data_IF_024513095123
#
_entry.id   IF_024513095123
#
_cell.length_a   1.000
_cell.length_b   1.000
_cell.length_c   1.000
_cell.angle_alpha   90.00
_cell.angle_beta   90.00
_cell.angle_gamma   90.00
#
_symmetry.space_group_name_H-M   'P 1'
#
loop_
_entity.id
_entity.type
_entity.pdbx_description
1 polymer ?
#
# COMPACT_ATOMS: atom_id res chain seq x y z
N UNK A 1 -31.18 -81.54 30.07
CA UNK A 1 -30.52 -80.00 30.43
C UNK A 1 -30.59 -79.08 28.72
N UNK A 2 -31.49 -78.48 28.64
CA UNK A 2 -31.40 -77.71 27.58
C UNK A 2 -31.44 -76.28 28.17
N UNK A 3 -30.37 -75.26 28.01
CA UNK A 3 -30.43 -73.84 27.95
C UNK A 3 -31.21 -72.90 27.35
N UNK A 4 -32.24 -72.59 27.58
CA UNK A 4 -32.63 -71.68 26.81
C UNK A 4 -32.31 -70.32 26.97
N UNK A 5 -31.39 -69.55 25.64
CA UNK A 5 -30.65 -68.37 25.68
C UNK A 5 -31.91 -67.30 25.31
N UNK A 6 -32.32 -66.23 26.02
CA UNK A 6 -33.31 -65.53 25.93
C UNK A 6 -32.50 -64.14 25.12
N UNK A 7 -32.84 -63.81 24.17
CA UNK A 7 -32.59 -62.30 23.27
C UNK A 7 -33.00 -61.96 23.86
N UNK A 8 -33.09 -60.82 24.49
CA UNK A 8 -33.26 -58.97 24.68
C UNK A 8 -33.03 -58.38 23.85
N UNK A 9 -34.18 -58.24 23.06
CA UNK A 9 -34.06 -57.08 21.90
C UNK A 9 -33.94 -55.53 22.47
N UNK A 10 -32.75 -54.93 22.86
CA UNK A 10 -33.30 -53.40 23.15
C UNK A 10 -32.96 -52.40 21.88
N UNK A 11 -34.86 -51.97 21.59
CA UNK A 11 -35.18 -51.04 20.66
C UNK A 11 -34.59 -49.80 21.27
N UNK A 12 -33.41 -49.27 20.74
CA UNK A 12 -33.14 -47.75 21.14
C UNK A 12 -33.39 -47.13 20.47
N UNK A 13 -34.48 -46.58 20.88
CA UNK A 13 -35.10 -44.96 20.20
C UNK A 13 -34.13 -44.31 19.88
N UNK A 14 -33.26 -43.84 19.13
CA UNK A 14 -32.38 -43.04 18.23
C UNK A 14 -33.13 -41.61 18.07
N UNK A 15 -33.78 -40.54 18.85
CA UNK A 15 -34.10 -38.79 19.05
C UNK A 15 -32.68 -38.34 18.07
N UNK A 16 -32.78 -38.55 16.44
CA UNK A 16 -32.02 -37.22 16.08
C UNK A 16 -32.87 -36.17 16.30
N UNK A 17 -32.19 -35.29 17.20
CA UNK A 17 -32.15 -34.48 17.40
C UNK A 17 -31.86 -33.12 15.56
N UNK A 18 -32.34 -32.98 15.01
CA UNK A 18 -32.26 -32.04 13.89
C UNK A 18 -31.92 -31.11 14.44
N UNK A 19 -30.44 -30.57 14.93
CA UNK A 19 -29.94 -29.46 15.00
C UNK A 19 -30.19 -28.54 13.93
N UNK A 20 -31.19 -27.47 13.29
CA UNK A 20 -31.21 -26.57 12.49
C UNK A 20 -30.22 -26.06 12.87
N UNK A 21 -28.74 -26.14 12.35
CA UNK A 21 -27.82 -24.75 12.72
C UNK A 21 -28.26 -23.96 11.45
N UNK A 22 -29.39 -22.69 11.65
CA UNK A 22 -29.58 -21.62 11.03
C UNK A 22 -28.80 -20.90 11.72
N UNK A 23 -27.76 -20.33 10.43
CA UNK A 23 -26.39 -19.24 11.31
C UNK A 23 -25.31 -19.82 10.28
N UNK A 24 -25.48 -20.04 8.94
CA UNK A 24 -24.99 -19.44 8.15
C UNK A 24 -25.26 -18.21 7.22
N UNK A 25 -24.66 -17.06 7.89
CA UNK A 25 -24.96 -16.04 7.28
C UNK A 25 -24.33 -15.97 6.14
N UNK A 26 -25.51 -15.81 4.89
CA UNK A 26 -25.12 -15.98 3.31
C UNK A 26 -23.71 -14.71 3.44
N UNK A 27 -22.73 -14.86 3.63
CA UNK A 27 -21.78 -13.90 2.96
C UNK A 27 -21.58 -13.83 1.58
N UNK A 28 -22.40 -14.00 0.82
CA UNK A 28 -22.41 -13.38 -0.13
C UNK A 28 -21.72 -12.00 -0.77
N UNK A 29 -20.18 -12.64 -1.16
CA UNK A 29 -19.37 -11.36 -1.66
C UNK A 29 -20.20 -10.29 -2.19
N UNK A 30 -20.39 -9.14 -2.28
CA UNK A 30 -21.13 -7.70 -2.79
C UNK A 30 -20.26 -7.76 -4.01
N UNK A 31 -20.78 -7.67 -5.28
CA UNK A 31 -20.45 -7.54 -6.57
C UNK A 31 -20.07 -6.09 -6.54
N UNK A 32 -19.09 -5.02 -7.03
CA UNK A 32 -18.52 -3.85 -6.73
C UNK A 32 -18.57 -3.91 -8.49
N UNK A 33 -19.04 -2.59 -9.44
CA UNK A 33 -19.14 -2.53 -10.66
C UNK A 33 -18.61 -0.83 -10.71
N UNK A 34 -19.04 -0.33 -9.85
CA UNK A 34 -18.89 1.15 -9.93
C UNK A 34 -18.12 1.42 -8.17
N UNK A 35 -17.66 2.42 -8.48
CA UNK A 35 -17.15 4.14 -6.96
C UNK A 35 -18.68 3.50 -5.90
N UNK A 36 -19.78 4.18 -6.45
CA UNK A 36 -21.04 4.24 -5.42
C UNK A 36 -21.89 2.89 -4.87
N UNK A 37 -20.92 1.55 -5.69
CA UNK A 37 -21.15 -0.02 -5.11
C UNK A 37 -20.38 -0.59 -3.99
N UNK A 38 -19.19 0.80 -3.42
CA UNK A 38 -19.13 0.54 -1.89
C UNK A 38 -19.89 0.75 -0.71
N UNK A 39 -20.69 1.67 -0.83
CA UNK A 39 -22.08 1.69 0.06
C UNK A 39 -22.52 0.57 0.59
N UNK A 40 -22.67 0.10 1.81
CA UNK A 40 -23.16 -0.77 2.77
C UNK A 40 -21.75 -1.96 2.06
N UNK A 41 -20.92 -1.98 1.61
CA UNK A 41 -20.05 -2.91 1.07
C UNK A 41 -18.68 -3.60 2.49
N UNK A 42 -17.76 -4.43 2.24
CA UNK A 42 -16.41 -4.45 3.40
C UNK A 42 -15.68 -4.04 2.34
N UNK A 43 -15.02 -2.69 2.84
CA UNK A 43 -13.51 -2.31 1.80
C UNK A 43 -12.21 -2.56 2.82
N UNK A 44 -11.73 -3.38 2.27
CA UNK A 44 -10.15 -3.16 2.13
C UNK A 44 -9.31 -1.59 1.84
N UNK A 45 -8.85 -1.39 2.74
CA UNK A 45 -7.58 -0.33 3.04
C UNK A 45 -6.17 -0.39 3.42
N UNK A 46 -5.81 0.12 3.25
CA UNK A 46 -3.90 0.27 3.43
C UNK A 46 -4.42 1.53 5.06
N UNK A 47 -4.14 1.31 6.22
CA UNK A 47 -4.56 2.76 7.28
C UNK A 47 -3.81 3.27 6.69
N UNK A 48 -4.14 4.75 7.30
CA UNK A 48 -3.42 6.06 6.76
C UNK A 48 -3.36 6.86 5.41
N UNK A 49 -4.38 5.95 4.68
CA UNK A 49 -3.33 6.12 2.92
C UNK A 49 -4.92 7.56 3.07
N UNK A 50 -4.94 8.08 1.89
CA UNK A 50 -6.34 8.72 0.96
C UNK A 50 -7.31 7.68 0.79
N UNK A 51 -7.14 6.45 0.05
CA UNK A 51 -8.04 5.67 0.65
C UNK A 51 -8.35 5.31 1.44
N UNK A 52 -8.18 5.03 2.76
CA UNK A 52 -8.64 4.84 3.97
C UNK A 52 -9.55 6.35 4.06
N UNK A 53 -9.23 7.25 4.00
CA UNK A 53 -9.77 8.91 4.03
C UNK A 53 -11.05 8.73 3.01
N UNK A 54 -10.98 8.14 2.26
CA UNK A 54 -11.93 8.16 1.19
C UNK A 54 -12.90 7.36 1.58
N UNK A 55 -13.04 5.52 1.86
CA UNK A 55 -14.09 4.76 2.26
C UNK A 55 -14.26 5.05 3.41
N UNK A 56 -13.49 5.40 4.41
CA UNK A 56 -14.28 6.41 5.95
C UNK A 56 -15.20 7.22 5.88
N UNK A 57 -15.62 7.89 4.28
CA UNK A 57 -16.63 9.09 4.12
C UNK A 57 -17.75 8.36 3.82
N UNK A 58 -17.78 7.12 3.61
CA UNK A 58 -18.66 5.81 3.56
C UNK A 58 -19.40 5.40 4.33
N UNK A 59 -19.46 5.23 5.75
CA UNK A 59 -18.93 4.92 7.06
C UNK A 59 -20.59 4.83 7.34
N UNK A 60 -21.23 6.10 7.38
CA UNK A 60 -22.78 6.75 6.95
C UNK A 60 -23.61 5.82 6.76
N UNK A 61 -23.29 5.68 5.53
CA UNK A 61 -23.44 4.72 4.50
C UNK A 61 -23.64 2.97 4.57
N UNK A 62 -23.09 2.75 5.33
CA UNK A 62 -23.30 1.23 6.02
C UNK A 62 -21.92 0.15 5.57
N UNK A 63 -20.59 1.11 5.03
CA UNK A 63 -19.84 0.46 4.39
C UNK A 63 -18.69 0.17 5.68
N UNK A 64 -17.96 -1.02 5.82
CA UNK A 64 -17.42 -1.31 6.76
C UNK A 64 -15.84 -1.08 6.15
N UNK A 65 -14.97 -0.06 6.86
CA UNK A 65 -13.92 0.06 6.19
C UNK A 65 -12.92 -1.25 7.02
N UNK A 66 -12.25 -1.70 6.62
CA UNK A 66 -11.18 -2.78 7.07
C UNK A 66 -9.97 -2.80 6.82
N UNK A 67 -9.10 -1.96 7.55
CA UNK A 67 -7.88 -1.16 7.57
C UNK A 67 -7.10 -2.57 8.16
N UNK A 68 -5.82 -2.70 6.66
CA UNK A 68 -5.05 -3.42 7.06
C UNK A 68 -3.54 -2.34 7.06
N UNK A 69 -2.45 -3.10 7.65
CA UNK A 69 -1.36 -2.63 7.74
C UNK A 69 -0.61 -2.44 6.36
N UNK A 70 -0.86 -2.97 5.38
CA UNK A 70 -0.08 -3.56 4.09
C UNK A 70 -1.19 -3.50 3.05
N UNK A 71 -1.15 -2.63 1.99
CA UNK A 71 -2.09 -2.93 0.94
C UNK A 71 -2.22 -4.73 0.30
N UNK A 72 -1.01 -5.58 0.63
CA UNK A 72 -0.89 -6.86 0.52
C UNK A 72 -2.13 -7.68 1.45
N UNK A 73 -1.91 -7.11 2.40
CA UNK A 73 -2.98 -8.26 3.50
C UNK A 73 -4.46 -7.79 2.94
N UNK A 74 -5.06 -6.56 2.13
CA UNK A 74 -5.85 -6.78 2.28
C UNK A 74 -6.11 -7.39 1.04
N UNK A 75 -5.45 -7.31 0.00
CA UNK A 75 -5.72 -7.90 -1.28
C UNK A 75 -5.85 -9.17 -0.62
N UNK A 76 -4.59 -10.36 0.19
CA UNK A 76 -5.39 -11.97 0.66
C UNK A 76 -6.69 -11.65 1.29
N UNK A 77 -7.17 -10.88 2.30
CA UNK A 77 -8.80 -10.70 2.50
C UNK A 77 -9.90 -10.88 1.70
N UNK A 78 -9.12 -10.09 0.54
CA UNK A 78 -10.22 -9.89 -0.71
C UNK A 78 -9.86 -11.18 -1.37
N UNK A 79 -8.86 -12.60 -1.49
CA UNK A 79 -9.03 -13.40 -2.51
C UNK A 79 -9.79 -14.56 -1.32
N UNK A 80 -9.80 -14.03 -0.46
CA UNK A 80 -10.41 -15.15 1.02
C UNK A 80 -11.76 -15.12 1.03
N UNK A 81 -12.57 -13.94 -0.04
CA UNK A 81 -14.11 -13.50 0.42
C UNK A 81 -14.25 -13.18 1.58
N UNK A 82 -13.26 -12.48 1.96
CA UNK A 82 -13.50 -11.84 4.03
C UNK A 82 -13.81 -9.60 3.61
N UNK A 83 -13.50 -9.56 2.31
CA UNK A 83 -14.23 -8.36 1.93
C UNK A 83 -14.44 -8.07 0.39
N UNK A 84 -15.52 -7.36 0.61
CA UNK A 84 -16.10 -7.16 -1.16
C UNK A 84 -14.80 -6.10 -2.22
N UNK A 85 -14.29 -5.64 -1.77
CA UNK A 85 -13.26 -5.03 -2.90
C UNK A 85 -12.13 -4.59 -1.75
N UNK A 86 -11.20 -3.80 -2.13
CA UNK A 86 -9.95 -3.00 -2.00
C UNK A 86 -9.87 -1.43 -2.63
N UNK A 87 -9.69 -0.58 -2.24
CA UNK A 87 -9.31 0.73 -2.77
C UNK A 87 -7.54 0.76 -2.13
N UNK A 88 -7.34 1.25 -3.25
CA UNK A 88 -5.68 1.33 -3.55
C UNK A 88 -5.20 1.82 -4.58
N UNK A 89 -3.95 3.04 -4.54
CA UNK A 89 -3.44 3.26 -6.02
C UNK A 89 -3.47 2.06 -7.19
N UNK A 90 -3.80 2.78 -8.53
CA UNK A 90 -3.69 2.33 -9.57
C UNK A 90 -2.23 1.59 -9.81
N UNK A 91 -1.19 1.69 -9.65
CA UNK A 91 -0.12 1.27 -10.41
C UNK A 91 -0.30 -0.50 -9.46
N UNK A 92 0.11 -0.51 -7.82
CA UNK A 92 0.22 -1.11 -7.00
C UNK A 92 -0.71 -1.83 -7.39
N UNK A 93 -2.00 -1.76 -7.38
CA UNK A 93 -3.33 -2.69 -8.20
C UNK A 93 -2.98 -3.40 -9.25
N UNK A 94 -2.12 -2.74 -10.32
CA UNK A 94 -2.12 -3.20 -11.52
C UNK A 94 -0.63 -4.65 -10.94
N UNK A 95 0.27 -4.56 -9.93
CA UNK A 95 0.74 -5.52 -9.73
C UNK A 95 0.28 -6.70 -9.02
N UNK A 96 -0.64 -6.05 -8.37
CA UNK A 96 -1.58 -7.58 -7.33
C UNK A 96 -2.41 -8.42 -8.15
N UNK A 97 -3.07 -7.92 -9.18
CA UNK A 97 -3.46 -8.15 -10.37
C UNK A 97 -2.84 -9.34 -11.13
N UNK A 98 -1.97 -8.97 -11.65
CA UNK A 98 -0.73 -9.32 -12.24
C UNK A 98 -0.54 -11.14 -11.45
N UNK A 99 -0.14 -10.59 -9.74
CA UNK A 99 -0.11 -11.53 -9.12
C UNK A 99 -1.27 -12.86 -8.28
N UNK A 100 -2.25 -12.01 -8.77
CA UNK A 100 -3.69 -12.86 -7.90
C UNK A 100 -4.61 -13.14 -8.89
N UNK A 101 -4.44 -14.45 -9.64
CA UNK A 101 -5.37 -14.42 -10.61
C UNK A 101 -7.04 -14.65 -10.52
N UNK A 102 -7.90 -13.86 -11.54
CA UNK A 102 -9.33 -13.90 -10.57
C UNK A 102 -9.83 -12.50 -10.26
N UNK A 103 -8.58 -11.47 -9.68
CA UNK A 103 -9.57 -10.19 -9.30
C UNK A 103 -8.73 -9.17 -10.59
N UNK A 104 -9.65 -8.18 -10.59
CA UNK A 104 -9.68 -7.18 -11.39
C UNK A 104 -9.56 -5.66 -11.17
N UNK A 105 -9.43 -4.80 -12.02
CA UNK A 105 -9.36 -3.05 -11.68
C UNK A 105 -10.47 -3.00 -12.54
N UNK A 106 -11.45 -1.74 -11.71
CA UNK A 106 -12.56 -1.13 -12.18
C UNK A 106 -12.34 -0.63 -13.32
N UNK A 107 -13.21 0.13 -13.83
CA UNK A 107 -12.40 0.63 -15.39
C UNK A 107 -12.62 2.57 -14.59
N UNK A 108 -13.38 2.94 -13.93
CA UNK A 108 -13.16 4.23 -13.42
C UNK A 108 -12.39 4.08 -12.13
N UNK A 109 -11.51 5.26 -12.39
CA UNK A 109 -10.86 5.78 -10.66
C UNK A 109 -11.80 6.09 -9.59
N UNK A 110 -11.27 5.99 -8.65
CA UNK A 110 -11.73 5.89 -7.13
C UNK A 110 -12.09 7.77 -7.28
N UNK A 111 -10.32 8.28 -7.42
CA UNK A 111 -9.58 9.59 -7.31
C UNK A 111 -8.64 9.53 -7.97
N UNK A 112 -8.67 10.81 -8.37
CA UNK A 112 -7.06 11.33 -9.10
C UNK A 112 -5.96 11.76 -7.58
N UNK A 113 -5.14 11.48 -7.98
CA UNK A 113 -3.85 11.95 -6.83
C UNK A 113 -2.95 12.56 -7.28
N UNK A 114 -1.92 13.52 -6.45
CA UNK A 114 -0.47 13.80 -6.73
C UNK A 114 0.31 13.00 -5.86
N UNK A 115 1.46 12.70 -5.86
CA UNK A 115 2.84 12.11 -5.13
C UNK A 115 3.64 13.60 -4.90
N UNK A 116 3.84 13.54 -3.57
CA UNK A 116 5.09 14.60 -3.45
C UNK A 116 5.72 13.85 -2.33
N UNK A 117 6.66 14.24 -2.43
CA UNK A 117 8.28 14.30 -1.06
C UNK A 117 7.74 14.75 0.43
N UNK A 118 7.30 14.48 1.06
CA UNK A 118 7.34 15.05 2.88
C UNK A 118 8.61 15.29 3.16
N UNK A 119 8.94 16.47 3.26
CA UNK A 119 9.82 17.11 4.95
C UNK A 119 9.21 17.85 5.65
N UNK A 120 10.00 17.68 6.68
CA UNK A 120 9.55 18.81 7.82
C UNK A 120 8.95 20.12 7.39
N UNK A 121 8.07 20.77 8.32
CA UNK A 121 8.29 22.50 7.69
C UNK A 121 9.19 23.24 7.91
N UNK A 122 10.04 22.73 9.18
CA UNK A 122 11.03 23.77 9.68
C UNK A 122 12.55 23.83 9.07
N UNK A 123 12.32 22.32 8.22
CA UNK A 123 13.36 22.32 7.57
C UNK A 123 13.25 22.77 6.35
N UNK A 124 13.74 24.19 6.02
CA UNK A 124 13.39 25.12 4.63
C UNK A 124 14.82 24.44 3.99
N UNK A 125 16.17 24.31 4.45
CA UNK A 125 17.09 24.13 3.58
C UNK A 125 17.18 22.86 3.01
N UNK A 126 16.67 21.73 3.79
CA UNK A 126 16.24 20.78 2.69
C UNK A 126 15.54 21.01 1.38
N UNK A 127 14.20 21.06 2.06
CA UNK A 127 13.33 21.80 1.20
C UNK A 127 14.04 22.14 -0.16
N UNK A 128 14.41 23.24 0.00
CA UNK A 128 15.00 24.05 -0.91
C UNK A 128 16.18 22.89 -1.82
N UNK A 129 17.17 22.39 -1.06
CA UNK A 129 18.33 21.38 -2.00
C UNK A 129 17.29 20.15 -2.70
N UNK A 130 16.32 19.65 -2.12
CA UNK A 130 15.49 18.95 -2.90
C UNK A 130 14.60 19.51 -3.82
N UNK A 131 13.85 20.70 -4.12
CA UNK A 131 13.84 21.21 -5.10
C UNK A 131 14.41 21.72 -6.23
N UNK A 132 15.41 22.14 -6.39
CA UNK A 132 16.76 22.27 -6.99
C UNK A 132 17.64 20.91 -7.24
N UNK A 133 17.50 19.85 -6.19
CA UNK A 133 18.18 18.84 -7.04
C UNK A 133 16.99 17.96 -8.17
N UNK A 134 15.85 17.70 -7.65
CA UNK A 134 15.00 17.54 -8.25
C UNK A 134 14.50 18.45 -9.85
N UNK A 135 14.43 19.67 -9.93
CA UNK A 135 14.85 20.51 -11.11
C UNK A 135 15.80 20.21 -11.93
N UNK A 136 17.14 20.03 -11.57
CA UNK A 136 18.28 19.39 -12.21
C UNK A 136 17.88 17.81 -12.86
N UNK A 137 17.54 17.06 -12.13
CA UNK A 137 17.17 15.38 -12.57
C UNK A 137 16.40 15.80 -13.92
N UNK A 138 15.37 16.24 -13.57
CA UNK A 138 14.32 16.71 -14.61
C UNK A 138 14.92 17.07 -15.70
N UNK A 139 15.92 18.34 -15.73
CA UNK A 139 16.09 18.78 -17.14
C UNK A 139 16.95 17.55 -17.50
N UNK A 140 18.13 16.72 -16.91
CA UNK A 140 19.08 15.69 -17.20
C UNK A 140 18.16 14.82 -17.79
N UNK A 141 16.82 14.39 -17.95
CA UNK A 141 15.77 13.78 -18.16
C UNK A 141 15.91 12.41 -17.16
N UNK A 142 16.61 12.59 -15.81
CA UNK A 142 16.45 10.94 -15.63
C UNK A 142 15.43 10.90 -14.61
N UNK A 143 14.42 11.67 -13.75
CA UNK A 143 13.18 11.34 -13.62
C UNK A 143 12.40 10.64 -14.80
N UNK A 144 12.34 11.19 -15.69
CA UNK A 144 11.74 10.82 -16.97
C UNK A 144 12.30 9.19 -17.46
N UNK A 145 13.40 8.79 -17.24
CA UNK A 145 14.13 7.49 -17.18
C UNK A 145 13.59 6.61 -16.24
N UNK A 146 13.62 7.15 -14.86
CA UNK A 146 12.89 6.19 -13.71
C UNK A 146 11.67 5.59 -14.12
N UNK A 147 10.60 6.45 -14.36
CA UNK A 147 9.16 6.96 -14.59
C UNK A 147 8.93 5.73 -15.13
N UNK A 148 9.84 5.86 -16.91
CA UNK A 148 9.63 5.01 -18.17
C UNK A 148 10.26 3.31 -17.58
N UNK A 149 11.17 3.23 -16.52
CA UNK A 149 11.65 1.99 -16.30
C UNK A 149 10.63 1.07 -15.34
N UNK A 150 9.75 2.17 -14.01
CA UNK A 150 9.11 1.67 -12.88
C UNK A 150 7.21 1.03 -13.23
N UNK A 151 7.07 2.28 -13.91
CA UNK A 151 5.66 2.49 -14.76
C UNK A 151 5.23 2.07 -15.87
N UNK A 152 6.20 2.11 -16.93
CA UNK A 152 6.20 2.26 -18.23
C UNK A 152 6.40 0.81 -18.81
N UNK A 153 7.18 0.12 -17.87
CA UNK A 153 8.08 -1.27 -18.23
C UNK A 153 9.07 -1.61 -18.99
N UNK A 154 9.70 -0.29 -19.16
CA UNK A 154 11.08 0.10 -20.12
C UNK A 154 12.49 -0.56 -19.58
N UNK A 155 12.06 -1.96 -19.31
CA UNK A 155 13.74 -2.50 -18.44
C UNK A 155 14.53 -2.47 -19.31
N UNK A 156 14.95 -2.70 -20.92
CA UNK A 156 16.16 -2.94 -21.26
C UNK A 156 17.44 -1.67 -20.71
N UNK A 157 17.48 -0.80 -19.66
CA UNK A 157 18.49 -0.02 -19.40
C UNK A 157 18.80 0.35 -18.01
N UNK A 158 19.26 0.12 -16.97
CA UNK A 158 19.17 0.91 -15.61
C UNK A 158 19.20 1.84 -15.70
N UNK A 159 18.03 2.52 -15.62
CA UNK A 159 17.93 4.46 -15.55
C UNK A 159 18.36 5.22 -15.03
N UNK A 160 18.75 4.95 -13.71
CA UNK A 160 19.91 5.56 -13.24
C UNK A 160 21.23 4.66 -12.05
N UNK A 161 22.46 5.22 -12.31
CA UNK A 161 23.73 4.68 -11.25
C UNK A 161 24.01 5.55 -10.85
N UNK A 162 24.23 5.69 -9.74
CA UNK A 162 24.98 6.39 -8.75
C UNK A 162 27.01 6.04 -9.20
N UNK A 163 27.22 8.15 -9.87
CA UNK A 163 28.83 8.32 -10.00
C UNK A 163 29.65 7.50 -8.71
N UNK A 164 30.65 6.91 -9.62
CA UNK A 164 31.43 5.81 -9.22
C UNK A 164 32.55 6.91 -8.07
N UNK A 165 33.15 8.09 -8.24
CA UNK A 165 33.67 9.01 -7.68
C UNK A 165 33.17 9.76 -6.70
N UNK A 166 32.01 9.57 -6.82
CA UNK A 166 31.00 10.24 -5.84
C UNK A 166 31.95 10.57 -4.33
N UNK A 167 31.90 11.70 -3.40
CA UNK A 167 32.22 11.57 -2.40
C UNK A 167 31.16 12.35 -1.29
N UNK A 168 30.83 11.06 -0.22
CA UNK A 168 29.79 11.90 0.41
C UNK A 168 30.15 12.48 1.91
N UNK A 169 29.43 13.11 2.39
CA UNK A 169 30.10 14.25 3.57
C UNK A 169 28.96 14.04 4.49
N UNK A 170 27.93 12.98 4.27
CA UNK A 170 27.60 12.81 5.50
C UNK A 170 26.19 11.65 4.90
N UNK A 171 24.63 11.30 5.80
CA UNK A 171 23.59 10.46 5.50
C UNK A 171 22.36 11.53 5.14
N UNK A 172 22.05 10.79 4.50
CA UNK A 172 20.25 11.82 4.60
C UNK A 172 19.38 10.36 4.49
N UNK A 173 18.48 10.63 5.92
CA UNK A 173 17.56 9.33 5.95
C UNK A 173 16.33 9.15 5.62
N UNK A 174 15.69 8.48 4.80
CA UNK A 174 14.69 8.44 3.89
C UNK A 174 13.53 7.25 4.78
N UNK A 175 12.39 7.92 4.96
CA UNK A 175 11.50 7.08 5.48
C UNK A 175 10.14 6.51 4.55
N UNK A 176 10.04 5.29 4.59
CA UNK A 176 8.97 4.49 3.11
C UNK A 176 8.50 3.78 4.42
N UNK A 177 7.16 3.32 2.90
CA UNK A 177 6.29 1.62 3.41
C UNK A 177 7.34 0.88 2.32
N UNK A 178 7.88 -0.10 2.58
CA UNK A 178 8.48 -0.96 1.04
C UNK A 178 7.96 -1.98 0.99
N UNK A 179 6.22 -1.82 0.92
CA UNK A 179 5.32 -2.75 0.24
C UNK A 179 4.41 -2.13 -0.60
N UNK A 180 4.99 -1.20 -1.78
CA UNK A 180 4.30 -0.90 -2.34
C UNK A 180 4.49 -0.94 -3.82
N UNK A 181 4.83 -1.56 -4.33
CA UNK A 181 5.06 -1.97 -5.69
C UNK A 181 4.20 -1.26 -6.63
N UNK A 182 4.88 -0.65 -8.09
CA UNK A 182 6.10 -0.40 -8.07
C UNK A 182 7.27 0.66 -7.33
N UNK A 183 6.56 1.63 -6.71
CA UNK A 183 7.12 2.78 -6.02
C UNK A 183 7.94 2.37 -5.06
N UNK A 184 7.87 1.22 -3.71
CA UNK A 184 9.31 1.04 -2.93
C UNK A 184 8.33 -0.44 -2.19
N UNK A 185 9.48 -1.34 -2.96
CA UNK A 185 9.15 -2.52 -2.06
C UNK A 185 10.46 -3.30 -2.07
N UNK A 186 10.42 -4.58 -1.36
CA UNK A 186 11.69 -5.40 -1.73
C UNK A 186 11.66 -6.18 -2.47
N UNK A 187 13.14 -6.40 -2.92
CA UNK A 187 13.02 -7.22 -3.77
C UNK A 187 14.87 -7.65 -3.83
N UNK A 188 15.14 -9.15 -3.30
CA UNK A 188 15.97 -9.41 -3.10
C UNK A 188 16.94 -9.24 -1.97
N UNK A 189 16.19 -9.24 -1.20
CA UNK A 189 16.65 -8.37 0.17
C UNK A 189 16.89 -6.77 0.17
N UNK A 190 16.52 -6.74 -0.74
CA UNK A 190 16.99 -4.56 -0.55
C UNK A 190 15.55 -3.92 -1.13
N UNK A 191 15.60 -2.69 -0.31
CA UNK A 191 14.31 -1.88 -0.49
C UNK A 191 14.51 -1.26 -1.93
N UNK A 192 13.95 -1.75 -3.16
CA UNK A 192 13.77 -1.25 -4.59
C UNK A 192 12.46 -0.51 -5.16
N UNK A 193 12.46 0.30 -5.90
CA UNK A 193 11.27 0.98 -7.01
C UNK A 193 11.73 2.67 -6.98
N UNK A 194 10.72 2.88 -7.38
CA UNK A 194 10.74 4.30 -8.22
C UNK A 194 11.13 5.20 -7.06
N UNK A 195 10.66 5.32 -5.73
CA UNK A 195 11.08 6.28 -4.97
C UNK A 195 12.34 5.84 -4.47
N UNK A 196 12.90 4.92 -3.87
CA UNK A 196 13.89 4.40 -3.57
C UNK A 196 15.23 4.78 -4.67
N UNK A 197 15.08 4.57 -6.33
CA UNK A 197 15.61 5.07 -6.98
C UNK A 197 15.95 6.94 -7.45
N UNK A 198 14.72 7.83 -7.60
CA UNK A 198 14.73 8.96 -7.44
C UNK A 198 15.61 9.35 -5.90
N UNK A 199 15.16 8.45 -4.47
CA UNK A 199 15.96 9.18 -3.38
C UNK A 199 17.30 9.56 -3.90
N UNK A 200 17.90 8.25 -4.36
CA UNK A 200 19.30 7.69 -4.47
C UNK A 200 19.49 8.75 -5.34
N UNK A 201 19.18 9.21 -6.24
CA UNK A 201 19.60 10.28 -7.53
C UNK A 201 19.88 11.80 -6.97
N UNK A 202 18.39 12.12 -5.83
CA UNK A 202 18.49 13.37 -5.11
C UNK A 202 20.06 13.46 -4.21
N UNK A 203 20.05 12.30 -3.41
CA UNK A 203 21.10 12.03 -2.57
C UNK A 203 22.41 12.72 -3.00
N UNK A 204 22.51 11.72 -4.11
CA UNK A 204 23.80 11.59 -4.89
C UNK A 204 23.68 13.34 -5.41
N UNK A 205 23.04 14.00 -5.76
CA UNK A 205 23.08 15.42 -6.35
C UNK A 205 23.63 16.15 -5.01
N UNK A 206 22.75 15.81 -3.94
CA UNK A 206 23.60 16.33 -2.79
C UNK A 206 24.88 16.11 -1.89
N UNK A 207 25.33 15.29 -2.14
CA UNK A 207 26.74 14.65 -1.96
C UNK A 207 26.79 13.83 -0.21
N UNK A 208 25.67 12.89 -0.07
CA UNK A 208 24.80 12.37 0.85
C UNK A 208 24.48 11.17 0.55
N UNK A 209 25.17 10.03 1.40
CA UNK A 209 24.51 8.69 1.04
C UNK A 209 22.83 8.71 1.46
N UNK A 210 22.18 7.82 1.02
CA UNK A 210 20.56 7.56 0.81
C UNK A 210 20.72 6.55 2.35
N UNK A 211 20.16 6.49 3.28
CA UNK A 211 19.90 5.35 4.21
C UNK A 211 18.15 5.28 4.19
N UNK A 212 17.33 4.02 3.77
CA UNK A 212 16.36 3.89 3.77
C UNK A 212 15.77 3.41 5.25
N UNK A 213 14.31 3.75 5.76
CA UNK A 213 14.21 3.37 6.72
C UNK A 213 12.82 2.99 6.21
N UNK A 214 12.37 1.56 6.81
CA UNK A 214 11.29 0.47 6.08
C UNK A 214 10.23 1.11 7.87
N UNK A 215 9.07 1.36 7.42
CA UNK A 215 8.41 1.50 8.53
C UNK A 215 7.02 1.33 8.01
N UNK A 216 5.56 1.12 9.19
CA UNK A 216 4.36 1.38 8.24
C UNK A 216 3.66 2.78 7.86
N UNK A 217 2.89 2.33 6.67
CA UNK A 217 2.87 4.06 6.17
C UNK A 217 2.45 5.16 7.14
N UNK A 218 1.14 4.87 8.32
CA UNK A 218 0.71 6.04 9.22
C UNK A 218 1.74 6.61 9.67
N UNK A 219 3.01 5.89 10.05
CA UNK A 219 4.36 6.03 10.95
C UNK A 219 5.58 7.40 10.11
N UNK A 220 5.19 7.24 8.79
CA UNK A 220 6.13 8.23 7.81
C UNK A 220 6.27 9.83 7.94
N UNK A 221 4.84 9.99 7.91
CA UNK A 221 4.73 11.70 8.33
C UNK A 221 5.18 11.91 9.85
N UNK A 222 5.07 10.95 10.53
CA UNK A 222 5.81 11.44 12.16
C UNK A 222 7.17 11.45 12.68
N UNK A 223 7.55 10.17 11.78
CA UNK A 223 8.94 9.94 11.94
C UNK A 223 9.98 11.49 11.11
N UNK A 224 9.14 11.85 10.14
CA UNK A 224 9.44 13.32 9.42
C UNK A 224 9.72 14.23 10.11
N UNK A 225 8.22 14.40 10.89
CA UNK A 225 8.05 15.69 11.52
C UNK A 225 8.82 15.81 13.27
N UNK A 226 9.82 14.69 13.43
CA UNK A 226 9.93 14.50 14.61
C UNK A 226 11.52 14.22 14.61
N UNK A 227 11.94 14.45 13.23
CA UNK A 227 13.30 14.91 12.87
C UNK A 227 14.07 13.56 12.81
N UNK A 228 13.53 12.36 12.95
CA UNK A 228 13.99 10.52 13.19
C UNK A 228 14.15 10.48 11.77
N UNK A 229 13.78 10.73 10.64
CA UNK A 229 14.28 10.88 8.82
C UNK A 229 14.09 11.96 8.60
N UNK A 230 14.71 12.28 7.53
CA UNK A 230 14.97 13.72 6.98
C UNK A 230 13.86 14.06 5.97
N UNK A 231 13.36 12.99 5.30
CA UNK A 231 12.06 13.60 4.21
C UNK A 231 11.42 11.85 4.07
N UNK A 232 10.58 11.82 3.87
CA UNK A 232 9.41 10.57 3.16
C UNK A 232 9.05 10.57 1.56
N UNK A 233 9.49 9.21 1.07
CA UNK A 233 8.87 8.91 -0.10
C UNK A 233 8.22 8.09 0.15
N UNK A 234 7.12 7.72 0.19
CA UNK A 234 6.15 6.60 0.36
C UNK A 234 4.97 6.22 -0.63
N UNK A 235 5.04 6.99 -2.09
CA UNK A 235 3.65 6.97 -2.53
C UNK A 235 2.80 8.17 -2.33
N UNK A 236 2.97 9.00 -1.22
CA UNK A 236 2.81 9.81 -0.11
C UNK A 236 1.79 10.89 -1.28
N UNK A 237 0.51 10.80 -1.22
CA UNK A 237 -0.29 11.85 -1.59
C UNK A 237 -0.50 13.10 -1.35
N UNK A 238 0.02 14.37 -1.55
CA UNK A 238 -0.20 15.72 -1.25
C UNK A 238 -1.69 16.29 -1.00
N UNK A 239 -2.09 16.38 0.12
CA UNK A 239 -3.39 16.71 0.93
C UNK A 239 -3.41 17.50 1.59
N UNK A 240 -4.30 18.75 1.34
CA UNK A 240 -4.81 19.84 2.89
C UNK A 240 -4.39 19.46 4.32
N UNK A 241 -4.13 18.47 4.48
CA UNK A 241 -4.62 17.90 6.28
C UNK A 241 -3.34 17.31 6.13
N UNK A 242 -2.33 16.56 5.15
CA UNK A 242 -0.78 16.48 5.52
C UNK A 242 -0.01 17.95 5.29
N UNK A 243 -0.26 18.73 4.45
CA UNK A 243 0.05 20.40 4.51
C UNK A 243 0.84 21.11 5.43
N UNK A 244 -0.67 20.38 6.41
CA UNK A 244 -0.78 21.21 8.07
C UNK A 244 0.46 20.65 8.92
N UNK A 245 0.89 19.47 8.36
CA UNK A 245 2.19 18.96 9.03
C UNK A 245 4.08 19.17 8.45
N UNK A 246 3.50 19.01 6.80
CA UNK A 246 5.00 18.42 6.10
C UNK A 246 4.50 19.52 4.75
N UNK A 247 6.02 20.01 4.73
CA UNK A 247 5.92 20.09 3.20
C UNK A 247 6.34 19.19 2.18
N UNK A 248 4.69 19.73 1.17
CA UNK A 248 5.07 18.94 -0.11
C UNK A 248 6.11 19.26 -1.16
N UNK A 249 6.38 18.19 -1.89
CA UNK A 249 7.52 18.80 -3.03
C UNK A 249 6.62 17.89 -4.30
N UNK A 250 6.53 18.65 -5.39
CA UNK A 250 5.99 18.15 -6.24
C UNK A 250 6.90 18.03 -7.46
#
# INVERSE_FOLDING_TARGET
>A
MKKTVTLLVLISMLFSTVFLFTGCGDSSVKEIKTADDIKGASVGVQTGTTGDTFVSDYEADGTKVMRYSKGADAIVALTQNKIDCVVIDSEPAKEFVKANAGLKILDEPFAEEQYAICISKENHELTEKIDKALAELKDEGVLDKIKSYYIEGNTDTVPYESPKDIKYDGELHMATNAAFPPYEYVEGGKIVGLDPMMATAICDKLGKKLVIDDMEFDSVITAVQTGKDDFGMAGMTDTPERRKNIHPMN
#
